data_IF_444556929231
#
_entry.id   IF_444556929231
#
_cell.length_a   1.000
_cell.length_b   1.000
_cell.length_c   1.000
_cell.angle_alpha   90.00
_cell.angle_beta   90.00
_cell.angle_gamma   90.00
#
_symmetry.space_group_name_H-M   'P 1'
#
loop_
_entity.id
_entity.type
_entity.pdbx_description
1 polymer ?
#
# COMPACT_ATOMS: atom_id res chain seq x y z
N UNK A 1 15.26 8.12 -19.75
CA UNK A 1 15.15 6.67 -19.15
C UNK A 1 16.28 6.63 -18.42
N UNK A 2 17.70 6.18 -19.16
CA UNK A 2 18.60 6.27 -18.24
C UNK A 2 19.53 7.24 -18.63
N UNK A 3 19.81 8.57 -17.25
CA UNK A 3 20.33 9.18 -17.29
C UNK A 3 21.03 9.36 -16.02
N UNK A 4 22.54 8.73 -16.46
CA UNK A 4 23.15 8.44 -15.18
C UNK A 4 23.82 9.85 -14.38
N UNK A 5 23.53 11.07 -15.43
CA UNK A 5 24.37 12.21 -14.52
C UNK A 5 22.96 12.39 -13.57
N UNK A 6 22.15 12.32 -13.76
CA UNK A 6 20.64 12.80 -12.89
C UNK A 6 20.43 12.18 -11.66
N UNK A 7 20.80 10.87 -12.32
CA UNK A 7 21.00 9.46 -10.88
C UNK A 7 22.07 10.20 -9.82
N UNK A 8 23.39 10.29 -10.33
CA UNK A 8 24.38 10.71 -9.40
C UNK A 8 24.25 11.99 -8.77
N UNK A 9 23.03 12.92 -9.11
CA UNK A 9 23.01 13.96 -8.57
C UNK A 9 21.92 13.88 -7.43
N UNK A 10 20.57 12.94 -7.80
CA UNK A 10 19.74 12.72 -6.57
C UNK A 10 20.55 11.80 -5.66
N UNK A 11 21.10 11.09 -5.96
CA UNK A 11 21.75 9.91 -5.28
C UNK A 11 21.74 10.07 -3.69
N UNK A 12 22.44 11.10 -3.30
CA UNK A 12 22.38 11.35 -1.88
C UNK A 12 21.32 11.63 -1.26
N UNK A 13 19.62 12.23 -2.04
CA UNK A 13 18.59 12.37 -1.48
C UNK A 13 17.88 11.06 -1.45
N UNK A 14 18.38 10.53 -2.38
CA UNK A 14 17.44 8.80 -2.52
C UNK A 14 18.00 7.77 -2.08
N UNK A 15 19.52 8.24 -1.79
CA UNK A 15 19.09 7.30 -0.66
C UNK A 15 19.41 7.12 1.08
N UNK A 16 18.92 8.28 1.30
CA UNK A 16 18.33 9.15 2.38
C UNK A 16 16.95 8.72 2.32
N UNK A 17 16.16 9.00 1.85
CA UNK A 17 14.56 8.64 1.08
C UNK A 17 14.61 6.66 1.74
N UNK A 18 15.42 6.19 0.63
CA UNK A 18 15.52 4.94 0.77
C UNK A 18 15.85 4.07 2.28
N UNK A 19 16.49 4.84 3.08
CA UNK A 19 17.11 4.52 4.75
C UNK A 19 15.90 4.55 5.49
N UNK A 20 15.61 6.12 4.77
CA UNK A 20 14.36 5.95 5.82
C UNK A 20 13.05 5.21 6.05
N UNK A 21 12.62 4.55 4.56
CA UNK A 21 11.36 3.67 4.17
C UNK A 21 11.77 2.05 4.84
N UNK A 22 12.75 1.93 3.60
CA UNK A 22 13.05 0.33 3.71
C UNK A 22 14.60 -0.16 4.93
N UNK A 23 15.45 0.84 5.03
CA UNK A 23 16.26 0.28 5.95
C UNK A 23 17.30 -0.55 5.17
N UNK A 24 18.01 -1.46 6.42
CA UNK A 24 19.66 -2.25 6.54
C UNK A 24 20.26 -1.14 5.66
N UNK A 25 20.85 -0.28 5.51
CA UNK A 25 21.78 0.58 4.92
C UNK A 25 22.57 0.68 5.99
N UNK A 26 22.56 0.22 7.28
CA UNK A 26 23.51 0.28 8.27
C UNK A 26 23.92 1.53 9.12
N UNK A 27 23.29 2.70 8.47
CA UNK A 27 23.83 3.74 8.73
C UNK A 27 23.41 4.19 10.38
N UNK A 28 22.40 3.36 10.90
CA UNK A 28 21.95 4.16 12.40
C UNK A 28 21.18 5.04 12.44
N UNK A 29 21.24 5.91 11.20
CA UNK A 29 20.11 7.16 11.89
C UNK A 29 18.60 6.78 11.66
N UNK A 30 18.08 5.74 10.67
CA UNK A 30 16.99 4.96 10.58
C UNK A 30 16.60 3.97 11.56
N UNK A 31 15.75 3.56 11.53
CA UNK A 31 15.42 2.17 12.03
C UNK A 31 14.95 1.16 11.75
N UNK A 32 15.41 -0.09 11.32
CA UNK A 32 14.88 -0.48 10.16
C UNK A 32 13.35 -0.79 10.01
N UNK A 33 13.05 -0.69 9.00
CA UNK A 33 11.67 -0.62 8.39
C UNK A 33 10.39 0.39 9.13
N UNK A 34 10.78 1.09 9.11
CA UNK A 34 10.20 2.34 10.25
C UNK A 34 8.69 2.30 10.23
N UNK A 35 8.21 1.91 8.82
CA UNK A 35 6.56 1.90 8.76
C UNK A 35 5.97 0.49 8.37
N UNK A 36 6.99 -0.41 8.15
CA UNK A 36 6.49 -1.41 7.69
C UNK A 36 6.57 -2.64 8.67
N UNK A 37 5.42 -3.82 8.72
CA UNK A 37 5.48 -4.47 10.13
C UNK A 37 5.40 -5.57 9.45
N UNK A 38 6.18 -6.68 9.51
CA UNK A 38 6.22 -8.05 9.14
C UNK A 38 5.69 -8.85 9.86
N UNK A 39 4.76 -8.23 10.57
CA UNK A 39 3.65 -9.74 11.14
C UNK A 39 2.47 -9.13 11.02
N UNK A 40 2.18 -8.01 10.47
CA UNK A 40 1.22 -7.63 9.81
C UNK A 40 1.09 -7.71 8.32
N UNK A 41 2.39 -7.89 7.76
CA UNK A 41 2.59 -8.71 6.42
C UNK A 41 2.41 -6.53 5.65
N UNK A 42 2.37 -6.20 6.15
CA UNK A 42 2.23 -4.23 5.46
C UNK A 42 2.48 -3.16 6.16
N UNK A 43 2.61 -2.39 6.13
CA UNK A 43 2.73 -0.69 6.33
C UNK A 43 1.81 -0.11 6.88
N UNK A 44 1.92 0.68 8.03
CA UNK A 44 1.11 1.52 8.89
C UNK A 44 1.52 2.93 8.60
N UNK A 45 0.18 3.99 8.06
CA UNK A 45 0.42 5.12 8.37
C UNK A 45 1.12 6.47 8.79
N UNK A 46 1.55 5.27 9.83
CA UNK A 46 2.42 6.38 11.31
C UNK A 46 3.47 5.60 12.20
N UNK A 47 4.06 5.93 12.16
CA UNK A 47 5.40 5.39 13.14
C UNK A 47 5.47 4.82 14.39
N UNK A 48 4.08 6.02 15.02
CA UNK A 48 3.35 5.67 16.20
C UNK A 48 1.65 5.52 16.30
N UNK A 49 1.40 4.78 17.19
CA UNK A 49 0.11 4.65 17.39
C UNK A 49 -0.61 5.86 18.43
N UNK A 50 -0.82 6.53 17.96
CA UNK A 50 -1.40 8.28 19.34
C UNK A 50 -3.09 7.62 19.27
N UNK A 51 -3.80 6.69 18.15
CA UNK A 51 -5.20 6.10 18.62
C UNK A 51 -5.53 5.46 19.81
N UNK A 52 -6.47 4.93 20.05
CA UNK A 52 -7.04 4.29 21.15
C UNK A 52 -7.17 2.54 20.16
N UNK A 53 -7.56 2.79 18.73
CA UNK A 53 -7.86 1.79 17.80
C UNK A 53 -6.53 1.04 17.21
N UNK A 54 -5.18 1.73 18.05
CA UNK A 54 -4.03 1.41 17.55
C UNK A 54 -3.45 2.65 16.15
N UNK A 55 -2.37 1.49 15.46
CA UNK A 55 -2.41 2.81 14.26
C UNK A 55 -2.91 2.54 13.08
N UNK A 56 -3.12 2.82 11.85
CA UNK A 56 -4.06 2.33 10.65
C UNK A 56 -3.02 2.12 9.40
N UNK A 57 -3.99 1.70 8.43
CA UNK A 57 -3.98 2.00 7.27
C UNK A 57 -5.02 2.18 6.41
N UNK A 58 -4.79 3.58 5.65
CA UNK A 58 -5.61 3.30 4.65
C UNK A 58 -5.54 3.55 3.31
N UNK A 59 -4.35 3.27 2.66
CA UNK A 59 -3.73 3.65 1.39
C UNK A 59 -2.73 2.19 0.89
N UNK A 60 -3.10 1.19 0.88
CA UNK A 60 -2.13 -0.25 0.81
C UNK A 60 -1.71 0.13 -0.75
N UNK A 61 -2.03 0.86 -1.24
CA UNK A 61 -1.78 1.01 -2.94
C UNK A 61 -0.64 2.40 -3.04
N UNK A 62 -0.77 3.24 -2.43
CA UNK A 62 0.63 3.89 -1.63
C UNK A 62 1.58 3.11 -1.40
N UNK A 63 1.73 2.54 -0.21
CA UNK A 63 2.66 1.45 0.12
C UNK A 63 3.26 0.89 -1.07
N UNK A 64 2.44 0.13 -1.56
CA UNK A 64 3.13 -0.74 -2.57
C UNK A 64 3.67 0.05 -4.33
N UNK A 65 3.23 1.22 -4.58
CA UNK A 65 3.66 1.91 -4.98
C UNK A 65 5.50 2.39 -4.24
N UNK A 66 5.66 2.66 -2.98
CA UNK A 66 6.68 3.07 -2.67
C UNK A 66 7.58 2.13 -2.45
N UNK A 67 7.41 0.67 -2.49
CA UNK A 67 7.91 -0.70 -2.45
C UNK A 67 8.47 -0.58 -3.65
N UNK A 68 8.06 0.02 -4.66
CA UNK A 68 7.87 -0.10 -6.32
C UNK A 68 9.27 0.61 -6.66
N UNK A 69 9.38 1.73 -6.20
CA UNK A 69 10.19 2.79 -6.18
C UNK A 69 11.48 2.29 -5.64
N UNK A 70 10.89 2.19 -4.42
CA UNK A 70 12.61 1.72 -4.01
C UNK A 70 13.37 0.32 -4.57
N UNK A 71 12.55 -0.61 -4.96
CA UNK A 71 13.18 -2.03 -5.51
C UNK A 71 13.64 -1.26 -6.72
N UNK A 72 13.46 -0.69 -7.62
CA UNK A 72 13.54 0.09 -9.17
C UNK A 72 15.10 0.92 -8.68
N UNK A 73 14.88 1.73 -7.83
CA UNK A 73 16.03 2.52 -7.26
C UNK A 73 17.52 1.83 -6.73
N UNK A 74 16.93 0.75 -6.05
CA UNK A 74 18.10 -0.75 -5.68
C UNK A 74 18.44 -1.03 -6.47
N UNK A 75 17.80 -1.05 -7.58
CA UNK A 75 18.55 -1.91 -9.19
C UNK A 75 19.28 -1.10 -9.01
N UNK A 76 18.81 0.41 -9.56
CA UNK A 76 19.48 1.34 -10.61
C UNK A 76 21.27 1.68 -9.65
N UNK A 77 21.42 1.66 -8.58
CA UNK A 77 21.93 1.84 -7.62
C UNK A 77 23.08 0.67 -7.80
N UNK A 78 22.47 -1.03 -7.90
CA UNK A 78 23.15 -1.78 -7.44
C UNK A 78 23.46 -2.41 -6.36
N UNK A 79 22.35 -2.14 -5.58
CA UNK A 79 22.03 -2.55 -4.27
C UNK A 79 21.51 -3.47 -3.96
N UNK A 80 21.76 -4.83 -4.07
CA UNK A 80 20.70 -6.18 -4.60
C UNK A 80 20.27 -6.35 -2.94
N UNK A 81 21.45 -6.37 -2.19
CA UNK A 81 20.40 -6.42 -0.58
C UNK A 81 18.92 -5.73 -0.39
N UNK A 82 19.27 -4.63 -0.60
CA UNK A 82 17.89 -3.42 -0.21
C UNK A 82 16.70 -3.60 -2.27
N UNK A 83 17.14 -4.14 -3.03
CA UNK A 83 16.61 -4.76 -3.91
C UNK A 83 15.39 -6.00 -4.04
N UNK A 84 16.45 -7.08 -2.55
CA UNK A 84 15.75 -8.09 -2.40
C UNK A 84 14.54 -8.08 -1.18
N UNK A 85 14.87 -6.62 0.20
CA UNK A 85 14.59 -6.67 0.55
C UNK A 85 13.13 -5.97 0.33
N UNK A 86 13.15 -5.21 -0.77
CA UNK A 86 12.15 -3.95 -1.16
C UNK A 86 10.94 -5.21 -2.10
N UNK A 87 11.66 -5.69 -2.76
CA UNK A 87 10.63 -6.77 -3.62
C UNK A 87 9.97 -7.87 -2.23
N UNK A 88 10.56 -8.20 -1.59
CA UNK A 88 10.12 -8.94 -0.70
C UNK A 88 8.61 -7.96 0.32
N UNK A 89 8.37 -6.87 0.85
CA UNK A 89 7.81 -5.50 1.11
C UNK A 89 6.65 -5.68 0.38
N UNK A 90 7.00 -5.61 -1.37
CA UNK A 90 6.17 -5.14 -2.21
C UNK A 90 5.37 -6.17 -2.40
N UNK A 91 5.63 -7.67 -2.46
CA UNK A 91 5.34 -9.05 -2.46
C UNK A 91 4.05 -9.15 -1.35
N UNK A 92 5.04 -8.52 -0.26
CA UNK A 92 3.87 -9.20 0.94
C UNK A 92 2.76 -8.27 1.21
N UNK A 93 3.21 -6.69 1.20
CA UNK A 93 2.18 -5.32 0.63
C UNK A 93 0.99 -5.70 -0.07
N UNK A 94 1.47 -5.62 -1.51
CA UNK A 94 0.02 -6.76 -2.50
C UNK A 94 -0.77 -7.51 -1.77
N UNK A 95 0.31 -8.81 -1.31
CA UNK A 95 -1.08 -9.72 -0.90
C UNK A 95 -1.67 -9.40 0.19
N UNK A 96 -1.39 -8.24 1.18
CA UNK A 96 -1.85 -7.79 2.39
C UNK A 96 -2.75 -6.82 1.81
N UNK A 97 -2.44 -5.98 0.68
CA UNK A 97 -3.73 -5.15 0.02
C UNK A 97 -4.69 -5.88 -0.38
N UNK A 98 -4.89 -7.23 -1.07
CA UNK A 98 -5.34 -8.24 -1.60
C UNK A 98 -6.43 -8.27 -0.39
N UNK A 99 -5.63 -9.37 0.70
CA UNK A 99 -6.23 -10.11 1.82
C UNK A 99 -7.10 -9.25 2.87
N UNK A 100 -7.14 -7.56 3.17
CA UNK A 100 -7.23 -7.13 4.25
C UNK A 100 -8.11 -5.68 3.73
N UNK A 101 -7.98 -5.17 2.43
CA UNK A 101 -8.63 -4.04 1.68
C UNK A 101 -9.61 -4.33 0.96
N UNK A 102 -9.32 -4.71 -0.51
CA UNK A 102 -10.31 -5.27 -1.50
C UNK A 102 -10.52 -6.64 -2.00
N UNK A 103 -9.83 -7.79 -1.36
CA UNK A 103 -10.32 -9.03 -1.98
C UNK A 103 -10.71 -9.95 -0.90
N UNK A 104 -10.71 -9.81 0.21
CA UNK A 104 -11.05 -10.26 1.53
C UNK A 104 -11.96 -11.47 1.27
N UNK A 105 -12.32 -12.75 1.94
CA UNK A 105 -13.28 -13.53 1.89
C UNK A 105 -14.09 -13.10 2.81
N UNK A 106 -15.29 -12.72 2.58
CA UNK A 106 -16.59 -11.92 3.14
C UNK A 106 -17.64 -12.65 4.11
N UNK A 107 -17.28 -14.86 3.56
CA UNK A 107 -17.79 -15.49 4.54
C UNK A 107 -17.05 -15.76 5.53
N UNK A 108 -16.09 -15.34 5.66
CA UNK A 108 -14.81 -15.82 6.76
C UNK A 108 -15.82 -14.81 8.12
N UNK A 109 -16.06 -15.37 9.63
CA UNK A 109 -16.50 -15.02 10.70
C UNK A 109 -16.01 -13.79 10.89
N UNK A 110 -14.76 -13.06 10.76
CA UNK A 110 -14.42 -11.94 11.17
C UNK A 110 -15.17 -10.80 10.71
N UNK A 111 -15.64 -11.59 9.27
CA UNK A 111 -16.39 -10.53 8.51
C UNK A 111 -18.10 -9.93 8.87
N UNK A 112 -18.47 -11.14 9.61
CA UNK A 112 -20.08 -10.96 10.10
C UNK A 112 -20.48 -9.75 10.62
N UNK A 113 -21.75 -9.24 9.54
CA UNK A 113 -22.12 -8.41 9.76
C UNK A 113 -21.46 -7.34 9.25
N UNK A 114 -20.31 -7.09 8.73
CA UNK A 114 -19.66 -6.06 7.67
C UNK A 114 -20.50 -5.86 6.32
N UNK A 115 -21.49 -5.36 5.95
CA UNK A 115 -21.46 -5.29 4.89
C UNK A 115 -21.06 -4.95 3.75
N UNK A 116 -19.86 -4.52 3.46
CA UNK A 116 -18.85 -4.07 2.32
C UNK A 116 -17.93 -5.05 1.53
N UNK A 117 -17.74 -4.84 0.70
CA UNK A 117 -16.72 -5.46 -0.14
C UNK A 117 -15.10 -4.91 -0.44
N UNK A 118 -14.90 -3.75 0.47
CA UNK A 118 -13.93 -3.12 0.62
C UNK A 118 -13.84 -2.36 2.22
N UNK A 119 -12.64 -2.68 2.94
CA UNK A 119 -12.11 -1.88 3.69
C UNK A 119 -10.99 -0.91 4.23
N UNK A 120 -12.04 0.05 3.41
CA UNK A 120 -10.97 1.46 3.07
C UNK A 120 -10.19 2.25 4.20
N UNK A 121 -10.47 1.53 5.25
CA UNK A 121 -9.55 2.22 6.74
C UNK A 121 -9.04 0.74 7.61
N UNK A 122 -8.06 0.17 7.78
CA UNK A 122 -7.86 -0.71 8.59
C UNK A 122 -7.16 -0.16 10.07
N UNK A 123 -7.65 -0.41 11.18
CA UNK A 123 -6.73 -0.11 12.57
C UNK A 123 -6.20 -1.60 12.89
N UNK A 124 -5.46 -1.32 14.06
CA UNK A 124 -4.76 -2.55 15.10
C UNK A 124 -6.11 -2.99 15.56
N UNK A 125 -6.84 -2.84 15.75
CA UNK A 125 -7.86 -2.83 16.55
C UNK A 125 -9.33 -3.10 16.06
N UNK A 126 -9.73 -2.44 14.61
CA UNK A 126 -10.65 -2.31 14.04
C UNK A 126 -10.82 -2.21 12.58
N UNK A 127 -11.56 -2.56 11.71
CA UNK A 127 -11.99 -2.12 10.41
C UNK A 127 -12.77 -1.22 10.40
N UNK A 128 -12.85 0.22 9.64
CA UNK A 128 -13.92 0.48 8.96
C UNK A 128 -14.23 1.23 7.72
N UNK A 129 -15.48 1.65 7.50
CA UNK A 129 -15.91 1.72 5.76
C UNK A 129 -15.49 3.11 6.24
N UNK A 130 -14.80 3.78 5.95
CA UNK A 130 -14.49 5.65 6.04
C UNK A 130 -12.95 5.65 5.35
N UNK A 131 -12.84 6.87 4.88
CA UNK A 131 -11.70 7.44 4.86
C UNK A 131 -11.13 9.00 5.74
N UNK A 132 -10.06 9.49 5.82
CA UNK A 132 -9.89 10.82 6.31
C UNK A 132 -10.61 12.23 5.83
N UNK A 133 -10.77 12.02 4.46
CA UNK A 133 -11.10 12.99 3.67
C UNK A 133 -11.74 13.30 2.92
N UNK A 134 -12.84 11.86 2.93
CA UNK A 134 -14.08 11.97 2.16
C UNK A 134 -15.43 10.86 2.62
N UNK A 135 -16.74 11.35 2.84
CA UNK A 135 -17.62 10.14 3.24
C UNK A 135 -17.92 9.34 1.80
N UNK A 136 -17.40 9.91 0.88
CA UNK A 136 -17.82 9.32 -0.49
C UNK A 136 -17.49 7.77 -1.07
N UNK A 137 -18.20 7.37 -1.01
CA UNK A 137 -17.99 5.56 -1.12
C UNK A 137 -16.90 5.04 -2.85
N UNK A 138 -17.41 6.12 -3.94
CA UNK A 138 -15.85 6.09 -4.05
C UNK A 138 -14.32 6.73 -4.17
N UNK A 139 -14.24 7.31 -3.45
CA UNK A 139 -13.00 8.34 -2.84
C UNK A 139 -12.64 6.74 -1.62
N UNK A 140 -13.23 6.04 -1.06
CA UNK A 140 -13.10 5.06 -0.33
C UNK A 140 -12.52 3.94 -1.15
N UNK A 141 -13.07 3.87 -2.56
CA UNK A 141 -12.41 2.81 -3.35
C UNK A 141 -10.69 3.37 -4.03
N UNK A 142 -11.51 4.82 -4.50
CA UNK A 142 -10.00 5.52 -5.02
C UNK A 142 -8.90 5.23 -4.11
N UNK A 143 -8.54 5.50 -2.55
CA UNK A 143 -7.59 5.75 -2.42
C UNK A 143 -7.14 3.99 -2.05
N UNK A 144 -7.68 3.03 -2.10
CA UNK A 144 -6.66 1.85 -2.10
C UNK A 144 -6.93 1.44 -3.90
N UNK A 145 -6.89 2.34 -4.65
CA UNK A 145 -6.45 1.96 -6.33
C UNK A 145 -5.31 2.87 -6.25
N UNK A 146 -5.44 4.21 -6.54
CA UNK A 146 -4.48 5.13 -6.58
C UNK A 146 -3.29 5.35 -5.83
N UNK A 147 -1.87 5.84 -6.24
CA UNK A 147 -2.00 6.25 -8.01
C UNK A 147 -1.64 4.75 -8.70
N UNK A 148 -2.69 4.52 -9.67
CA UNK A 148 -2.42 3.81 -10.57
C UNK A 148 -1.27 3.63 -11.53
N UNK A 149 -0.78 2.47 -11.51
CA UNK A 149 0.98 2.53 -12.14
C UNK A 149 1.37 0.84 -12.56
N UNK A 150 2.14 0.64 -13.44
CA UNK A 150 2.55 -1.02 -13.40
C UNK A 150 2.43 -1.61 -12.18
N UNK A 151 2.33 -1.24 -11.17
CA UNK A 151 2.31 -1.82 -9.53
C UNK A 151 1.23 -2.05 -9.67
N UNK A 152 0.04 -1.71 -10.08
CA UNK A 152 -0.96 -1.93 -9.92
C UNK A 152 -1.80 -2.83 -10.22
N UNK A 153 -1.04 -3.71 -11.15
CA UNK A 153 -1.47 -5.23 -11.87
C UNK A 153 -1.76 -6.13 -10.19
N UNK A 154 -1.32 -6.47 -9.49
CA UNK A 154 -1.66 -7.41 -8.61
C UNK A 154 -3.71 -7.23 -8.28
N UNK A 155 -4.09 -5.74 -8.26
CA UNK A 155 -5.61 -5.62 -8.58
C UNK A 155 -6.26 -6.47 -9.81
N UNK A 156 -5.67 -7.10 -10.55
CA UNK A 156 -5.92 -7.67 -11.89
C UNK A 156 -6.21 -9.53 -11.54
N UNK A 157 -6.23 -9.78 -10.07
CA UNK A 157 -6.11 -11.47 -10.38
C UNK A 157 -7.12 -11.90 -10.04
N UNK A 158 -8.41 -10.58 -9.90
CA UNK A 158 -9.81 -10.86 -9.72
C UNK A 158 -10.93 -10.10 -10.31
N UNK A 159 -10.90 -10.11 -11.62
CA UNK A 159 -11.94 -9.08 -12.33
C UNK A 159 -12.78 -8.85 -11.56
N UNK A 160 -13.76 -10.18 -11.51
CA UNK A 160 -15.62 -10.51 -10.49
C UNK A 160 -15.06 -9.53 -9.54
N UNK A 161 -14.27 -9.47 -8.74
CA UNK A 161 -14.47 -9.00 -7.57
C UNK A 161 -14.13 -7.31 -7.44
N UNK A 162 -13.03 -6.81 -8.20
CA UNK A 162 -13.09 -5.57 -8.99
C UNK A 162 -14.29 -5.13 -9.43
N UNK A 163 -14.93 -5.87 -10.22
CA UNK A 163 -15.77 -5.21 -10.44
C UNK A 163 -17.26 -5.27 -10.12
N UNK A 164 -17.12 -5.98 -8.92
CA UNK A 164 -17.52 -5.83 -7.62
C UNK A 164 -17.61 -4.46 -6.60
N UNK A 165 -16.42 -4.19 -6.25
CA UNK A 165 -16.01 -3.53 -5.70
C UNK A 165 -16.09 -1.83 -6.63
N UNK A 166 -16.01 -1.84 -7.78
CA UNK A 166 -16.39 -0.46 -8.73
C UNK A 166 -18.12 -0.46 -8.56
N UNK A 167 -18.97 -1.25 -8.33
CA UNK A 167 -20.54 -1.47 -8.74
C UNK A 167 -20.70 -0.83 -7.08
N UNK A 168 -20.21 -1.39 -6.39
CA UNK A 168 -20.63 -1.10 -4.54
C UNK A 168 -20.32 0.62 -4.94
N UNK A 169 -18.90 1.16 -5.06
CA UNK A 169 -18.33 2.27 -5.12
C UNK A 169 -19.10 3.11 -5.59
N UNK A 170 -20.50 3.12 -6.86
CA UNK A 170 -20.50 3.81 -7.80
C UNK A 170 -21.82 3.61 -7.49
N UNK A 171 -22.80 2.73 -6.64
CA UNK A 171 -23.77 2.04 -6.70
C UNK A 171 -24.37 1.87 -8.13
N UNK A 172 -23.72 1.01 -8.56
CA UNK A 172 -23.90 0.44 -10.17
C UNK A 172 -24.05 1.44 -11.32
N UNK A 173 -24.01 2.73 -11.25
CA UNK A 173 -23.84 3.56 -12.08
C UNK A 173 -22.29 4.17 -12.63
N UNK A 174 -21.76 3.29 -13.10
CA UNK A 174 -20.18 3.23 -13.26
C UNK A 174 -20.70 4.40 -14.69
N UNK A 175 -20.23 5.38 -14.61
CA UNK A 175 -20.31 6.66 -15.91
C UNK A 175 -19.48 6.26 -17.04
N UNK A 176 -18.86 5.67 -17.79
CA UNK A 176 -18.06 5.49 -18.49
C UNK A 176 -17.40 7.11 -19.40
N UNK A 177 -18.05 8.34 -18.75
CA UNK A 177 -18.14 9.61 -19.53
C UNK A 177 -16.28 9.85 -18.54
N UNK A 178 -15.54 9.31 -18.13
CA UNK A 178 -13.65 9.80 -17.48
C UNK A 178 -13.37 9.33 -18.66
#
# INVERSE_FOLDING_TARGET
>A
QDDPKLAKTLQPVMDLVAADIGSNAGNGAFPDRRVFDAYAGHSWASGTSPFADGNNQESSSEAITAWTGLAKWAKSSGNTALEAEAVWMLSTEAHSGLAYWTNFDTSEPVYSGYGHKIVPLNWGGKRDYATWFSPEPAAMLGILVIPMSPASTYLGGDADRINANVAEATSGKFDQKF
#
